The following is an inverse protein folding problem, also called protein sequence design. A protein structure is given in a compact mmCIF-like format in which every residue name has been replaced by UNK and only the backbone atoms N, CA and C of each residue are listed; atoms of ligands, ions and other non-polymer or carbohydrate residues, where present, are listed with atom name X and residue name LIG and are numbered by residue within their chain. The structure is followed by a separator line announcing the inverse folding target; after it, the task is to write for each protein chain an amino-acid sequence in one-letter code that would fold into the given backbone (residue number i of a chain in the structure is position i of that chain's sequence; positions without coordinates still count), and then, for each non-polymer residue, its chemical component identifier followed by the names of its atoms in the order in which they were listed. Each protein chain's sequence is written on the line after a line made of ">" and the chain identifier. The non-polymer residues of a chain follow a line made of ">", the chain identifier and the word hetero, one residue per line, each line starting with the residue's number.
data_IF_992613559981
#
_entry.id   IF_992613559981
#
_cell.length_a   1.000
_cell.length_b   1.000
_cell.length_c   1.000
_cell.angle_alpha   90.00
_cell.angle_beta   90.00
_cell.angle_gamma   90.00
#
_symmetry.space_group_name_H-M   'P 1'
#
loop_
_entity.id
_entity.type
_entity.pdbx_description
1 polymer ?
#
# COMPACT_ATOMS: atom_id res chain seq x y z
N UNK A 1 18.51 -25.35 15.28
CA UNK A 1 19.69 -24.52 14.40
C UNK A 1 20.56 -24.75 15.54
N UNK A 2 22.16 -24.60 15.30
CA UNK A 2 23.12 -24.50 15.83
C UNK A 2 23.80 -23.06 15.90
N UNK A 3 23.82 -23.01 17.20
CA UNK A 3 24.38 -21.75 17.83
C UNK A 3 25.79 -21.97 17.46
N UNK A 4 26.08 -21.07 15.87
CA UNK A 4 27.43 -21.04 15.96
C UNK A 4 27.35 -19.76 14.57
N UNK A 5 28.47 -19.42 14.75
CA UNK A 5 28.90 -17.89 13.26
C UNK A 5 28.35 -18.17 12.18
N UNK A 6 27.49 -19.45 11.48
CA UNK A 6 26.79 -19.25 10.23
C UNK A 6 25.90 -18.97 10.31
N UNK A 7 24.95 -18.79 11.83
CA UNK A 7 24.22 -18.28 12.05
C UNK A 7 23.78 -16.93 12.77
N UNK A 8 24.61 -16.57 13.41
CA UNK A 8 24.46 -15.32 13.98
C UNK A 8 24.69 -14.22 12.73
N UNK A 9 23.60 -13.45 13.54
CA UNK A 9 23.46 -12.00 12.86
C UNK A 9 24.67 -11.06 12.73
N UNK A 10 25.01 -10.76 11.21
CA UNK A 10 26.40 -9.87 11.09
C UNK A 10 25.71 -8.36 11.65
N UNK A 11 26.41 -7.60 12.37
CA UNK A 11 26.17 -6.37 12.87
C UNK A 11 26.40 -5.48 12.41
N UNK A 12 27.54 -5.77 11.50
CA UNK A 12 28.38 -4.77 10.82
C UNK A 12 27.32 -3.63 9.87
N UNK A 13 27.66 -2.38 10.25
CA UNK A 13 26.13 -1.56 9.60
C UNK A 13 27.12 -1.07 8.58
N UNK A 14 27.14 -2.39 7.32
CA UNK A 14 27.61 -1.01 5.92
C UNK A 14 26.20 -0.38 5.53
N UNK A 15 26.98 0.39 4.69
CA UNK A 15 25.90 1.53 3.91
C UNK A 15 24.24 0.61 4.01
N UNK A 16 24.92 -0.41 2.62
CA UNK A 16 23.25 -1.00 2.79
C UNK A 16 22.66 -1.65 3.70
N UNK A 17 23.08 -1.76 4.60
CA UNK A 17 22.25 -2.64 5.91
C UNK A 17 21.77 -1.48 6.68
N UNK A 18 22.23 0.19 6.75
CA UNK A 18 21.87 1.23 7.10
C UNK A 18 20.54 1.70 6.21
N UNK A 19 20.60 1.70 5.14
CA UNK A 19 19.81 1.94 4.31
C UNK A 19 18.34 0.83 4.27
N UNK A 20 18.35 -0.08 4.45
CA UNK A 20 17.58 -1.70 5.09
C UNK A 20 17.10 -1.17 6.06
N UNK A 21 17.70 -0.58 7.23
CA UNK A 21 17.25 -0.24 8.44
C UNK A 21 16.10 0.75 8.56
N UNK A 22 16.53 1.38 8.05
CA UNK A 22 15.95 2.67 7.84
C UNK A 22 14.51 2.89 7.19
N UNK A 23 14.96 2.14 6.31
CA UNK A 23 13.92 1.80 5.35
C UNK A 23 12.65 1.24 6.25
N UNK A 24 12.86 0.32 6.28
CA UNK A 24 12.08 -0.94 7.23
C UNK A 24 11.82 -0.46 8.29
N UNK A 25 12.27 0.77 8.94
CA UNK A 25 11.95 1.28 10.20
C UNK A 25 10.78 2.62 10.09
N UNK A 26 10.75 2.75 8.98
CA UNK A 26 9.77 3.96 8.26
C UNK A 26 8.78 2.82 7.66
N UNK A 27 9.05 2.06 7.25
CA UNK A 27 7.61 1.32 7.06
C UNK A 27 6.88 0.72 8.36
N UNK A 28 7.84 0.18 9.57
CA UNK A 28 6.78 -0.09 10.64
C UNK A 28 6.09 1.26 11.16
N UNK A 29 7.02 2.35 11.29
CA UNK A 29 6.28 3.75 11.67
C UNK A 29 4.99 4.41 10.76
N UNK A 30 5.44 4.13 9.82
CA UNK A 30 3.89 4.24 8.54
C UNK A 30 2.65 3.39 8.75
N UNK A 31 3.16 2.28 9.20
CA UNK A 31 1.93 1.00 9.57
C UNK A 31 1.13 1.56 10.41
N UNK A 32 2.08 1.69 11.66
CA UNK A 32 1.57 2.28 12.66
C UNK A 32 0.57 3.36 12.86
N UNK A 33 1.17 4.39 11.93
CA UNK A 33 0.16 5.49 11.68
C UNK A 33 -1.08 5.25 11.04
N UNK A 34 -1.25 4.19 10.36
CA UNK A 34 -2.21 4.14 9.91
C UNK A 34 -3.37 2.98 10.26
N UNK A 35 -3.70 2.79 11.26
CA UNK A 35 -4.98 1.75 11.53
C UNK A 35 -5.51 0.90 10.50
N UNK A 36 -5.93 1.12 9.39
CA UNK A 36 -6.64 0.51 8.36
C UNK A 36 -5.59 -0.39 7.73
N UNK A 37 -3.94 -0.39 8.06
CA UNK A 37 -3.69 -1.88 7.66
C UNK A 37 -3.33 -2.46 9.10
N UNK A 38 -3.75 -2.70 9.76
CA UNK A 38 -3.58 -3.30 10.77
C UNK A 38 -5.18 -3.47 11.81
N UNK A 39 -6.02 -3.41 11.23
CA UNK A 39 -7.03 -3.76 11.86
C UNK A 39 -7.22 -5.04 13.21
N UNK A 40 -7.93 -4.48 13.66
CA UNK A 40 -8.34 -5.86 14.88
C UNK A 40 -8.85 -7.61 13.60
N UNK A 41 -9.93 -7.23 13.22
CA UNK A 41 -10.48 -7.56 12.48
C UNK A 41 -10.40 -8.45 11.23
N UNK A 42 -10.22 -8.84 10.41
CA UNK A 42 -10.19 -9.68 8.99
C UNK A 42 -10.84 -8.70 8.11
N UNK A 43 -10.64 -8.17 7.00
CA UNK A 43 -11.85 -7.71 6.08
C UNK A 43 -12.03 -9.00 5.28
N UNK A 44 -13.61 -8.40 5.24
CA UNK A 44 -14.87 -8.49 4.38
C UNK A 44 -15.15 -8.87 2.99
N UNK A 45 -14.36 -7.73 2.72
CA UNK A 45 -13.93 -7.48 0.86
C UNK A 45 -15.03 -7.10 0.76
N UNK A 46 -16.69 -6.51 1.41
CA UNK A 46 -17.71 -6.07 1.09
C UNK A 46 -18.28 -4.52 1.73
N UNK A 47 -19.08 -3.91 1.30
CA UNK A 47 -19.17 -3.20 1.92
C UNK A 47 -20.34 -3.04 3.11
N UNK A 48 -20.08 -4.03 4.51
CA UNK A 48 -21.20 -4.45 5.17
C UNK A 48 -21.48 -3.16 6.07
N UNK A 49 -21.30 -2.18 6.10
CA UNK A 49 -21.35 -0.98 6.85
C UNK A 49 -22.15 0.52 5.76
N UNK A 50 -22.28 -0.18 4.48
CA UNK A 50 -23.12 1.28 3.75
C UNK A 50 -22.14 2.25 3.61
N UNK A 51 -20.81 2.33 3.68
CA UNK A 51 -20.02 3.49 3.57
C UNK A 51 -19.37 4.17 2.08
N UNK A 52 -20.42 3.49 1.04
CA UNK A 52 -20.12 3.36 -0.28
C UNK A 52 -18.76 2.46 -0.83
N UNK A 53 -18.12 1.85 -0.23
CA UNK A 53 -16.80 1.37 -0.23
C UNK A 53 -16.71 0.03 0.41
N UNK A 54 -15.82 -0.99 -0.18
CA UNK A 54 -15.92 -2.30 0.84
C UNK A 54 -14.79 -1.74 1.68
N UNK A 55 -14.29 -2.32 2.61
CA UNK A 55 -13.17 -2.31 3.89
C UNK A 55 -12.26 -2.30 3.02
N UNK A 56 -11.97 -3.62 2.32
CA UNK A 56 -10.94 -4.19 1.52
C UNK A 56 -11.40 -4.34 0.14
N UNK A 57 -10.74 -4.15 -1.09
CA UNK A 57 -10.83 -4.57 -2.59
C UNK A 57 -10.06 -4.80 -3.08
N UNK A 58 -9.72 -6.08 -4.07
CA UNK A 58 -8.53 -6.25 -5.17
C UNK A 58 -8.98 -5.31 -6.53
N UNK A 59 -8.11 -4.90 -7.26
CA UNK A 59 -7.67 -4.36 -8.69
C UNK A 59 -6.73 -5.22 -9.49
N UNK A 60 -6.56 -5.01 -10.37
CA UNK A 60 -5.09 -5.14 -11.61
C UNK A 60 -4.62 -3.61 -12.01
N UNK A 61 -4.30 -3.75 -12.97
CA UNK A 61 -3.94 -2.50 -13.70
C UNK A 61 -5.09 -1.50 -14.20
N UNK A 62 -6.30 -2.25 -14.04
CA UNK A 62 -7.95 -1.65 -14.43
C UNK A 62 -8.58 -1.69 -13.06
N UNK A 63 -9.18 -0.23 -12.31
CA UNK A 63 -9.86 -0.28 -11.27
C UNK A 63 -10.74 -1.40 -11.46
N UNK A 64 -11.09 -1.67 -10.41
CA UNK A 64 -12.46 -2.66 -10.03
C UNK A 64 -12.13 -4.31 -10.89
N UNK A 65 -11.38 -4.15 -11.21
CA UNK A 65 -11.00 -5.54 -12.10
C UNK A 65 -9.30 -6.02 -11.56
N UNK A 66 -9.61 -7.04 -10.82
CA UNK A 66 -8.79 -8.09 -10.12
C UNK A 66 -8.33 -8.98 -11.35
N UNK A 67 -7.10 -9.02 -11.85
CA UNK A 67 -6.70 -10.46 -12.70
C UNK A 67 -5.47 -11.24 -11.85
N UNK A 68 -5.95 -12.49 -11.63
CA UNK A 68 -5.26 -13.18 -10.35
C UNK A 68 -4.95 -14.33 -11.30
N UNK A 69 -4.78 -14.13 -12.89
CA UNK A 69 -3.68 -15.66 -13.69
C UNK A 69 -2.25 -15.56 -13.30
N UNK A 70 -2.06 -17.07 -13.13
CA UNK A 70 -0.70 -16.89 -12.94
C UNK A 70 1.07 -15.85 -13.41
N UNK A 71 0.44 -15.98 -14.53
CA UNK A 71 1.03 -15.18 -15.47
C UNK A 71 1.03 -13.36 -15.25
N UNK A 72 0.41 -12.84 -14.49
CA UNK A 72 0.12 -11.49 -14.05
C UNK A 72 1.61 -11.42 -13.08
N UNK A 73 1.79 -10.17 -13.20
CA UNK A 73 3.12 -9.34 -12.47
C UNK A 73 2.17 -8.60 -11.52
N UNK A 74 1.17 -7.59 -11.96
CA UNK A 74 0.65 -6.59 -11.28
C UNK A 74 -0.72 -6.98 -10.44
N UNK A 75 -0.83 -6.36 -9.23
CA UNK A 75 -2.38 -6.14 -8.64
C UNK A 75 -2.30 -5.22 -7.84
N UNK A 76 -2.91 -4.56 -7.63
CA UNK A 76 -3.56 -3.78 -6.20
C UNK A 76 -4.87 -3.80 -5.08
N UNK A 77 -4.58 -3.08 -4.04
CA UNK A 77 -5.29 -3.47 -3.47
C UNK A 77 -5.98 -2.05 -2.90
N UNK A 78 -7.58 -1.82 -2.30
CA UNK A 78 -7.74 -0.47 -1.72
C UNK A 78 -8.30 -0.69 -0.44
N UNK A 79 -7.92 0.02 0.39
CA UNK A 79 -8.92 -0.25 1.35
C UNK A 79 -9.68 1.42 1.81
N UNK A 80 -10.74 1.57 2.74
CA UNK A 80 -11.49 2.11 2.52
C UNK A 80 -11.14 2.53 4.38
N UNK A 81 -10.25 3.76 4.75
CA UNK A 81 -10.13 4.12 6.37
C UNK A 81 -11.27 4.09 7.07
N UNK A 82 -12.26 4.29 6.83
CA UNK A 82 -13.70 4.49 7.16
C UNK A 82 -13.88 3.30 8.17
N UNK A 83 -13.32 1.74 7.75
CA UNK A 83 -13.68 0.94 8.55
C UNK A 83 -12.34 1.07 10.05
N UNK A 84 -11.34 1.72 9.63
CA UNK A 84 -10.50 1.51 10.81
C UNK A 84 -11.47 2.88 11.99
N UNK A 85 -12.61 3.25 11.78
CA UNK A 85 -13.30 4.56 12.66
C UNK A 85 -13.26 3.59 14.26
N UNK A 86 -14.03 2.52 13.85
CA UNK A 86 -14.59 2.08 15.11
C UNK A 86 -13.66 1.57 16.48
N UNK A 87 -12.13 1.50 15.57
CA UNK A 87 -10.61 1.36 16.50
C UNK A 87 -10.01 2.90 16.61
N UNK A 88 -10.26 3.68 16.18
CA UNK A 88 -10.06 4.85 16.25
C UNK A 88 -10.45 6.13 16.76
N UNK A 89 -11.84 5.99 16.53
CA UNK A 89 -12.50 6.80 16.51
C UNK A 89 -12.53 7.63 15.74
N UNK A 90 -12.26 8.19 14.54
CA UNK A 90 -11.75 9.57 13.82
C UNK A 90 -11.94 8.41 12.14
N UNK A 91 -12.25 8.85 11.37
CA UNK A 91 -12.47 8.73 10.22
C UNK A 91 -10.51 8.76 9.35
N UNK A 92 -10.51 7.75 9.12
CA UNK A 92 -9.06 7.55 8.71
C UNK A 92 -8.70 7.74 7.23
N UNK A 93 -7.77 7.87 6.21
CA UNK A 93 -7.36 7.63 5.05
C UNK A 93 -7.87 6.90 4.15
N UNK A 94 -8.74 6.67 3.03
CA UNK A 94 -8.35 5.63 2.47
C UNK A 94 -6.65 5.25 1.68
N UNK A 95 -6.45 3.86 1.70
CA UNK A 95 -5.66 3.83 1.19
C UNK A 95 -5.49 2.64 -0.20
N UNK A 96 -4.83 3.26 -0.90
CA UNK A 96 -4.27 2.06 -2.02
C UNK A 96 -3.00 1.71 -2.45
N UNK A 97 -2.48 0.65 -2.80
CA UNK A 97 -1.23 0.08 -2.41
C UNK A 97 -1.62 -0.72 -4.14
N UNK A 98 -0.71 -0.04 -4.97
CA UNK A 98 -0.18 -0.70 -5.84
C UNK A 98 1.45 -1.54 -6.23
N UNK A 99 1.39 -2.76 -6.69
CA UNK A 99 2.11 -3.69 -6.84
C UNK A 99 2.73 -3.75 -7.96
N UNK A 100 3.61 -3.33 -8.26
CA UNK A 100 4.06 -3.82 -9.90
C UNK A 100 5.72 -4.54 -9.92
N UNK A 101 5.10 -5.93 -9.93
CA UNK A 101 6.55 -6.90 -10.16
C UNK A 101 7.11 -7.04 -11.36
N UNK A 102 6.30 -6.16 -12.45
CA UNK A 102 6.87 -6.35 -13.79
C UNK A 102 7.91 -5.38 -13.38
N UNK A 103 9.06 -5.56 -14.40
CA UNK A 103 10.27 -5.06 -14.79
C UNK A 103 10.12 -3.10 -15.34
N UNK A 104 9.24 -3.56 -15.79
CA UNK A 104 8.53 -2.13 -16.81
C UNK A 104 7.96 -1.20 -15.89
N UNK A 105 7.99 0.14 -16.03
CA UNK A 105 6.26 0.77 -15.70
C UNK A 105 5.28 0.45 -16.27
N UNK A 106 4.44 0.39 -15.05
CA UNK A 106 3.07 0.40 -15.83
C UNK A 106 2.11 1.28 -15.12
N UNK A 107 1.50 1.59 -16.15
CA UNK A 107 -0.31 2.48 -15.66
C UNK A 107 -1.69 1.47 -14.86
N UNK A 108 -1.64 2.40 -13.64
CA UNK A 108 -2.86 1.35 -13.07
C UNK A 108 -3.89 2.60 -13.08
N UNK A 109 -5.02 1.90 -12.99
CA UNK A 109 -5.96 2.69 -13.01
C UNK A 109 -6.65 3.35 -11.53
N UNK A 110 -6.87 4.53 -11.16
CA UNK A 110 -7.01 4.16 -9.85
C UNK A 110 -8.70 4.81 -9.06
N UNK A 111 -8.72 3.96 -8.33
CA UNK A 111 -10.45 4.10 -8.31
C UNK A 111 -10.72 5.50 -7.55
N UNK A 112 -11.96 5.66 -7.95
CA UNK A 112 -12.43 6.74 -6.95
C UNK A 112 -12.45 6.84 -4.86
N UNK A 113 -11.60 7.82 -4.86
CA UNK A 113 -11.71 7.69 -2.94
C UNK A 113 -13.17 8.25 -3.05
N UNK A 114 -13.67 7.80 -1.06
CA UNK A 114 -14.91 8.35 -1.17
C UNK A 114 -14.67 10.13 -0.72
N UNK A 115 -16.18 10.68 -0.67
CA UNK A 115 -15.60 11.83 -0.62
C UNK A 115 -15.54 12.93 -1.73
N UNK A 116 -15.13 12.18 -2.51
CA UNK A 116 -13.98 13.03 -3.70
C UNK A 116 -13.04 13.31 -3.04
N UNK A 117 -12.42 12.58 -2.24
CA UNK A 117 -11.09 12.67 -1.50
C UNK A 117 -9.82 12.66 -2.54
N UNK A 118 -8.67 13.77 -2.83
CA UNK A 118 -8.02 13.41 -3.69
C UNK A 118 -6.52 12.49 -3.31
N UNK A 119 -6.41 11.45 -4.46
CA UNK A 119 -5.33 10.73 -3.63
C UNK A 119 -4.14 11.55 -4.03
N UNK A 120 -2.92 10.77 -3.14
CA UNK A 120 -1.46 11.19 -3.27
C UNK A 120 -0.69 10.21 -2.79
N UNK A 121 0.68 10.36 -3.49
CA UNK A 121 1.81 9.31 -2.97
C UNK A 121 2.21 9.63 -1.33
N UNK A 122 2.62 8.74 -0.90
CA UNK A 122 2.62 8.16 0.39
C UNK A 122 4.09 7.57 0.66
N UNK A 123 4.05 6.81 -0.25
CA UNK A 123 5.27 6.01 0.01
C UNK A 123 5.42 5.25 -1.14
N UNK A 124 6.48 5.28 -1.88
CA UNK A 124 7.14 4.35 -2.51
C UNK A 124 8.66 3.42 -2.40
N UNK A 125 8.48 2.08 -3.13
CA UNK A 125 10.01 1.52 -2.52
C UNK A 125 10.89 1.98 -3.87
N UNK A 126 10.16 2.80 -5.08
CA UNK A 126 11.35 3.26 -5.93
C UNK A 126 11.66 4.78 -5.38
N UNK A 127 13.10 4.72 -5.99
CA UNK A 127 13.53 6.31 -5.53
C UNK A 127 13.04 6.76 -6.76
N UNK A 128 12.73 6.70 -7.73
CA UNK A 128 12.32 7.60 -9.28
C UNK A 128 10.72 7.31 -9.19
N UNK A 129 10.04 7.73 -8.33
CA UNK A 129 8.77 7.69 -8.19
C UNK A 129 8.19 9.10 -7.97
N UNK A 130 7.94 9.78 -9.31
CA UNK A 130 7.44 11.44 -8.40
C UNK A 130 6.66 11.57 -7.51
N UNK A 131 6.66 12.58 -7.15
CA UNK A 131 4.86 13.10 -6.05
C UNK A 131 4.48 13.60 -7.04
N UNK A 132 3.66 13.24 -7.90
CA UNK A 132 2.94 14.11 -8.95
C UNK A 132 1.28 13.35 -8.03
N UNK A 133 0.65 14.70 -8.86
CA UNK A 133 -1.06 14.94 -8.23
C UNK A 133 -1.58 13.35 -9.26
N UNK A 134 -2.50 12.84 -8.52
CA UNK A 134 -2.59 11.03 -9.61
C UNK A 134 -4.41 11.48 -9.81
N UNK A 135 -4.15 11.17 -10.73
CA UNK A 135 -5.05 11.28 -11.66
C UNK A 135 -6.35 10.00 -11.74
N UNK A 136 -7.39 10.08 -12.85
CA UNK A 136 -7.16 8.53 -13.26
C UNK A 136 -6.51 7.53 -13.22
N UNK A 137 -5.39 7.63 -13.99
CA UNK A 137 -4.12 6.41 -13.84
C UNK A 137 -2.85 7.02 -13.35
N UNK A 138 -2.22 6.06 -12.63
CA UNK A 138 -1.31 6.75 -11.95
C UNK A 138 -0.01 5.72 -12.34
N UNK A 139 1.56 6.15 -12.71
CA UNK A 139 2.58 5.17 -13.23
C UNK A 139 3.19 4.54 -12.43
N UNK A 140 3.42 3.65 -11.96
CA UNK A 140 3.87 2.73 -10.72
C UNK A 140 5.50 2.03 -11.57
N UNK A 141 6.52 2.35 -11.12
CA UNK A 141 7.85 2.00 -11.76
C UNK A 141 7.98 0.96 -11.35
N UNK A 142 8.71 0.05 -12.42
CA UNK A 142 8.99 -1.45 -12.73
C UNK A 142 9.60 -2.07 -11.01
N UNK A 143 9.57 -2.96 -10.76
CA UNK A 143 9.98 -4.13 -9.28
C UNK A 143 9.43 -3.11 -8.36
N UNK A 144 8.17 -2.39 -7.89
CA UNK A 144 8.12 -1.52 -6.91
C UNK A 144 6.38 -1.55 -6.66
N UNK A 145 6.40 -1.17 -5.37
CA UNK A 145 5.36 -0.99 -4.67
C UNK A 145 5.15 0.71 -4.21
N UNK A 146 4.15 1.09 -4.61
CA UNK A 146 3.39 2.66 -4.55
C UNK A 146 2.23 2.87 -3.62
N UNK A 147 2.49 3.12 -2.84
CA UNK A 147 1.29 3.65 -1.63
C UNK A 147 1.26 4.92 -1.67
N UNK A 148 -0.98 4.68 -2.26
CA UNK A 148 -1.47 6.54 -2.12
C UNK A 148 -2.63 6.46 -1.21
N UNK A 149 -2.47 7.52 -0.54
CA UNK A 149 -3.63 7.78 0.71
C UNK A 149 -4.48 8.77 0.05
N UNK A 150 -5.83 9.20 0.47
CA UNK A 150 -6.61 10.14 0.21
C UNK A 150 -6.91 10.38 1.91
N UNK A 151 -6.69 11.23 2.40
CA UNK A 151 -7.16 12.02 3.51
C UNK A 151 -8.51 12.72 3.71
N UNK A 152 -8.95 12.21 4.84
CA UNK A 152 -9.96 12.91 5.56
C UNK A 152 -9.67 14.74 4.92
N UNK A 153 -10.74 15.96 4.91
CA UNK A 153 -10.13 17.46 4.66
C UNK A 153 -10.86 17.80 5.70
#
# INVERSE_FOLDING_TARGET
>A
CLDNEISWTNWNKTAMAKEIFEFTKNIIKFRKEHKVLHMKNETRQMDYKSYGLPDMSYHGTKAWYGDFSHFNRHFSTMYCGKYAMDETGSDEADMYIAYNMYWEEQSFGIPSARNKRKWKVAFSTSPNQKSEEVGRTFNVPGRSITVLIAKPE
#
